data_IF_786500852937
#
_entry.id   IF_786500852937
#
_cell.length_a   1.000
_cell.length_b   1.000
_cell.length_c   1.000
_cell.angle_alpha   90.00
_cell.angle_beta   90.00
_cell.angle_gamma   90.00
#
_symmetry.space_group_name_H-M   'P 1'
#
loop_
_entity.id
_entity.type
_entity.pdbx_description
1 polymer ?
#
# COMPACT_ATOMS: atom_id res chain seq x y z
N UNK A 1 2.20 11.62 53.14
CA UNK A 1 3.37 10.59 52.86
C UNK A 1 3.01 10.08 51.36
N UNK A 2 3.44 10.50 50.10
CA UNK A 2 2.80 10.54 49.12
C UNK A 2 3.54 8.56 48.69
N UNK A 3 2.44 7.51 48.78
CA UNK A 3 2.50 6.82 47.85
C UNK A 3 3.39 5.83 47.13
N UNK A 4 3.45 6.27 46.07
CA UNK A 4 4.42 6.83 44.91
C UNK A 4 5.90 6.63 45.36
N UNK A 5 6.26 7.42 46.56
CA UNK A 5 8.15 7.30 46.81
C UNK A 5 8.83 5.13 47.89
N UNK A 6 7.48 4.56 47.98
CA UNK A 6 7.48 3.48 48.39
C UNK A 6 7.58 2.22 47.07
N UNK A 7 7.25 2.78 46.02
CA UNK A 7 7.38 1.83 44.59
C UNK A 7 9.10 2.00 44.63
N UNK A 8 9.83 0.78 44.02
CA UNK A 8 11.36 1.02 43.38
C UNK A 8 11.12 1.56 41.79
N UNK A 9 11.44 2.60 41.89
CA UNK A 9 11.48 3.33 40.44
C UNK A 9 12.31 2.32 39.59
N UNK A 10 11.50 1.55 38.92
CA UNK A 10 11.94 0.54 37.84
C UNK A 10 12.78 1.06 36.92
N UNK A 11 14.07 2.03 36.82
CA UNK A 11 14.87 1.98 35.53
C UNK A 11 14.98 0.85 35.05
N UNK A 12 14.60 0.47 33.97
CA UNK A 12 14.72 -0.97 33.39
C UNK A 12 16.38 -0.45 32.51
N UNK A 13 17.19 -1.27 33.40
CA UNK A 13 18.30 -1.46 32.89
C UNK A 13 18.16 -2.96 31.65
N UNK A 14 18.58 -2.24 30.81
CA UNK A 14 18.70 -3.04 29.39
C UNK A 14 19.23 -4.50 29.99
N UNK A 15 18.79 -5.74 30.03
CA UNK A 15 19.10 -6.84 30.63
C UNK A 15 19.46 -7.48 29.52
N UNK A 16 20.89 -7.65 29.88
CA UNK A 16 21.53 -8.50 28.93
C UNK A 16 21.04 -10.00 28.99
N UNK A 17 21.21 -10.38 27.24
CA UNK A 17 20.13 -11.50 26.36
C UNK A 17 21.55 -12.94 27.50
N UNK A 18 20.47 -13.64 27.75
CA UNK A 18 20.99 -14.88 28.34
C UNK A 18 21.33 -15.76 26.70
N UNK A 19 22.31 -16.47 27.61
CA UNK A 19 22.51 -18.20 26.04
C UNK A 19 21.54 -18.35 25.35
N UNK A 20 20.15 -18.76 26.24
CA UNK A 20 19.23 -19.24 25.95
C UNK A 20 18.24 -18.13 24.64
N UNK A 21 18.36 -17.02 25.84
CA UNK A 21 17.64 -15.69 24.94
C UNK A 21 18.53 -15.37 23.32
N UNK A 22 19.61 -15.65 23.20
CA UNK A 22 20.29 -15.79 21.99
C UNK A 22 19.78 -16.75 21.39
N UNK A 23 19.83 -17.82 21.53
CA UNK A 23 19.40 -19.07 20.72
C UNK A 23 17.99 -18.68 20.09
N UNK A 24 17.43 -18.54 21.09
CA UNK A 24 15.72 -18.06 20.34
C UNK A 24 15.45 -16.87 19.76
N UNK A 25 16.54 -15.93 20.12
CA UNK A 25 16.77 -14.84 18.83
C UNK A 25 16.96 -15.36 17.50
N UNK A 26 18.23 -16.49 17.31
CA UNK A 26 18.71 -16.98 16.33
C UNK A 26 17.54 -17.89 15.75
N UNK A 27 16.85 -18.82 16.27
CA UNK A 27 15.48 -19.78 15.96
C UNK A 27 14.64 -18.60 15.31
N UNK A 28 13.97 -17.46 16.06
CA UNK A 28 13.22 -16.72 15.35
C UNK A 28 13.58 -16.43 13.90
N UNK A 29 14.59 -15.72 13.62
CA UNK A 29 15.56 -15.03 12.95
C UNK A 29 15.65 -16.06 11.50
N UNK A 30 15.50 -17.66 12.00
CA UNK A 30 16.01 -18.15 10.64
C UNK A 30 15.12 -19.18 10.32
N UNK A 31 14.43 -19.15 10.97
CA UNK A 31 12.76 -19.98 10.72
C UNK A 31 11.16 -19.37 11.17
N UNK A 32 11.14 -18.19 11.52
CA UNK A 32 9.96 -17.35 11.96
C UNK A 32 9.91 -16.14 11.16
N UNK A 33 10.43 -15.26 11.33
CA UNK A 33 10.92 -14.19 10.58
C UNK A 33 11.10 -15.08 8.45
N UNK A 34 10.06 -15.72 8.16
CA UNK A 34 10.40 -15.94 6.84
C UNK A 34 9.05 -15.81 6.27
N UNK A 35 9.03 -15.96 4.48
CA UNK A 35 7.89 -16.15 3.91
C UNK A 35 7.23 -17.19 4.23
N UNK A 36 7.56 -18.41 5.10
CA UNK A 36 7.34 -19.72 4.84
C UNK A 36 6.82 -19.76 5.99
N UNK A 37 6.07 -18.78 6.73
CA UNK A 37 5.13 -18.53 7.57
C UNK A 37 4.97 -19.21 8.40
N UNK A 38 5.97 -20.54 8.97
CA UNK A 38 5.85 -21.34 10.30
C UNK A 38 4.94 -20.88 11.55
N UNK A 39 4.64 -21.62 11.85
CA UNK A 39 4.05 -21.52 13.19
C UNK A 39 5.37 -21.49 14.15
N UNK A 40 4.57 -20.43 15.93
CA UNK A 40 5.36 -20.23 16.98
C UNK A 40 6.09 -21.66 17.28
N UNK A 41 5.08 -22.65 17.17
CA UNK A 41 5.42 -24.09 17.78
C UNK A 41 6.36 -24.67 17.37
N UNK A 42 6.35 -24.92 15.44
CA UNK A 42 6.95 -25.33 14.67
C UNK A 42 8.34 -24.88 15.03
N UNK A 43 8.34 -23.69 15.22
CA UNK A 43 9.80 -22.95 15.40
C UNK A 43 10.59 -23.02 16.58
N UNK A 44 9.85 -23.58 17.62
CA UNK A 44 10.11 -24.23 18.78
C UNK A 44 10.75 -25.35 18.66
N UNK A 45 10.10 -26.68 18.15
CA UNK A 45 10.72 -27.54 17.81
C UNK A 45 12.15 -27.93 17.22
N UNK A 46 12.19 -26.94 16.61
CA UNK A 46 13.11 -26.43 15.45
C UNK A 46 14.34 -26.16 16.05
N UNK A 47 14.06 -25.15 17.01
CA UNK A 47 15.06 -24.54 17.75
C UNK A 47 16.12 -25.91 18.63
N UNK A 48 14.94 -26.32 19.33
CA UNK A 48 14.90 -27.88 20.33
C UNK A 48 16.13 -28.58 19.39
N UNK A 49 15.88 -28.79 18.61
CA UNK A 49 16.51 -29.91 17.55
C UNK A 49 18.18 -29.17 17.03
N UNK A 50 18.15 -27.93 16.71
CA UNK A 50 18.96 -27.32 16.32
C UNK A 50 20.18 -27.18 17.65
N UNK A 51 19.47 -26.42 18.72
CA UNK A 51 20.97 -26.17 19.72
C UNK A 51 20.50 -26.67 21.00
N UNK A 52 19.68 -27.63 21.19
CA UNK A 52 19.67 -28.56 22.46
C UNK A 52 19.25 -29.98 22.29
N UNK A 53 19.43 -30.30 21.32
CA UNK A 53 20.04 -31.71 20.97
C UNK A 53 21.40 -32.12 21.02
N UNK A 54 21.39 -33.80 21.40
CA UNK A 54 22.63 -34.47 21.33
C UNK A 54 23.17 -34.95 20.17
N UNK A 55 24.02 -35.44 20.33
CA UNK A 55 24.83 -36.19 18.71
C UNK A 55 24.42 -37.30 18.65
N UNK A 56 23.19 -38.22 19.56
CA UNK A 56 22.59 -39.04 19.58
C UNK A 56 21.20 -38.74 19.32
N UNK A 57 21.19 -37.94 18.95
CA UNK A 57 19.10 -37.27 18.74
C UNK A 57 18.49 -36.79 20.07
N UNK A 58 19.47 -37.04 21.39
CA UNK A 58 18.55 -37.21 22.70
C UNK A 58 18.28 -35.27 22.77
N UNK A 59 17.49 -34.89 23.72
CA UNK A 59 17.29 -33.72 24.25
C UNK A 59 18.01 -33.62 25.70
N UNK A 60 18.78 -32.46 25.82
CA UNK A 60 19.90 -31.74 26.76
C UNK A 60 18.75 -31.92 27.77
N UNK A 61 19.46 -31.94 29.53
CA UNK A 61 18.79 -31.97 30.92
C UNK A 61 17.97 -30.52 30.83
N UNK A 62 18.81 -29.40 30.07
CA UNK A 62 18.55 -28.12 30.53
C UNK A 62 17.98 -27.37 29.03
N UNK A 63 16.78 -27.04 28.79
CA UNK A 63 16.31 -26.11 27.97
C UNK A 63 15.20 -25.18 28.23
N UNK A 64 14.60 -24.10 27.17
CA UNK A 64 13.63 -23.23 27.44
C UNK A 64 12.44 -24.18 27.24
N UNK A 65 11.71 -23.93 28.46
CA UNK A 65 10.09 -24.16 27.43
C UNK A 65 9.48 -23.26 26.62
N UNK A 66 8.24 -23.69 26.27
CA UNK A 66 7.80 -23.20 25.36
C UNK A 66 7.33 -21.98 25.80
N UNK A 67 6.56 -21.57 27.33
CA UNK A 67 6.07 -20.46 27.84
C UNK A 67 7.65 -18.98 27.43
N UNK A 68 8.81 -19.90 27.67
CA UNK A 68 9.41 -18.96 27.42
C UNK A 68 10.15 -18.32 26.34
N UNK A 69 9.95 -19.26 25.51
CA UNK A 69 10.18 -18.98 24.22
C UNK A 69 9.22 -17.99 23.77
N UNK A 70 7.48 -18.32 24.48
CA UNK A 70 6.47 -17.52 23.62
C UNK A 70 6.82 -16.26 24.19
N UNK A 71 7.37 -16.06 25.92
CA UNK A 71 7.28 -15.03 26.29
C UNK A 71 8.76 -13.71 25.56
N UNK A 72 9.88 -14.68 25.63
CA UNK A 72 10.96 -14.25 24.35
C UNK A 72 10.67 -13.40 23.34
N UNK A 73 9.98 -14.34 22.27
CA UNK A 73 9.02 -13.67 20.87
C UNK A 73 8.14 -12.63 21.50
N UNK A 74 7.06 -13.08 22.25
CA UNK A 74 6.28 -11.36 22.81
C UNK A 74 6.92 -10.41 22.92
N UNK A 75 8.04 -10.33 23.81
CA UNK A 75 8.55 -8.99 24.70
C UNK A 75 9.53 -8.35 23.79
N UNK A 76 10.31 -9.18 22.49
CA UNK A 76 11.26 -8.84 21.57
C UNK A 76 10.43 -8.24 20.14
N UNK A 77 9.62 -8.93 19.94
CA UNK A 77 9.21 -9.11 18.51
C UNK A 77 8.40 -7.86 17.99
N UNK A 78 8.96 -6.95 16.79
CA UNK A 78 8.41 -5.89 16.44
C UNK A 78 7.44 -6.13 15.93
N UNK A 79 6.13 -6.00 15.51
CA UNK A 79 5.28 -5.72 14.51
C UNK A 79 4.97 -6.21 13.68
N UNK A 80 5.63 -4.48 13.21
CA UNK A 80 6.12 -4.16 11.85
C UNK A 80 7.10 -5.10 10.89
N UNK A 81 7.97 -5.71 11.60
CA UNK A 81 9.51 -6.98 11.11
C UNK A 81 8.23 -7.79 11.18
N UNK A 82 7.49 -8.37 11.46
CA UNK A 82 7.01 -9.46 11.69
C UNK A 82 6.13 -9.80 10.50
N UNK A 83 5.09 -8.78 10.39
CA UNK A 83 4.26 -8.44 9.09
C UNK A 83 5.26 -8.20 7.97
N UNK A 84 6.65 -7.77 7.38
CA UNK A 84 7.32 -7.21 6.68
C UNK A 84 7.93 -8.92 5.97
N UNK A 85 8.51 -9.14 6.87
CA UNK A 85 9.61 -10.72 7.24
C UNK A 85 8.09 -11.88 6.56
N UNK A 86 7.47 -11.84 7.16
CA UNK A 86 6.45 -12.96 6.70
C UNK A 86 5.05 -12.98 5.53
N UNK A 87 5.11 -11.42 4.97
CA UNK A 87 4.19 -11.32 3.82
C UNK A 87 5.06 -10.58 2.81
N UNK A 88 6.11 -10.14 3.11
CA UNK A 88 7.09 -9.16 2.14
C UNK A 88 6.70 -7.59 2.39
N UNK A 89 7.60 -6.94 1.82
CA UNK A 89 8.02 -5.50 1.97
C UNK A 89 6.51 -4.94 1.29
N UNK A 90 6.55 -5.41 -0.28
CA UNK A 90 5.46 -5.02 -0.85
C UNK A 90 3.84 -5.33 -0.43
N UNK A 91 4.02 -6.26 0.05
CA UNK A 91 2.83 -6.09 0.83
C UNK A 91 2.28 -5.68 2.01
N UNK A 92 3.54 -5.18 3.17
CA UNK A 92 3.23 -4.57 4.03
C UNK A 92 2.87 -2.79 3.67
N UNK A 93 3.82 -2.50 2.37
CA UNK A 93 3.43 -0.88 1.78
C UNK A 93 2.36 -0.87 1.34
N UNK A 94 1.50 -2.05 0.56
CA UNK A 94 0.20 -1.70 0.18
C UNK A 94 -0.54 -1.73 1.27
N UNK A 95 -0.59 -2.52 2.27
CA UNK A 95 -1.90 -3.00 2.79
C UNK A 95 -2.32 -2.94 4.70
N UNK A 96 -1.04 -2.90 5.21
CA UNK A 96 -0.62 -2.56 6.45
C UNK A 96 0.23 -1.11 7.21
N UNK A 97 0.08 -0.11 5.98
CA UNK A 97 0.44 0.92 6.48
C UNK A 97 0.26 1.17 7.30
N UNK A 98 0.71 1.81 8.95
CA UNK A 98 0.52 2.96 9.49
C UNK A 98 0.32 4.57 8.58
N UNK A 99 -1.04 4.83 9.39
CA UNK A 99 -1.49 5.99 8.33
C UNK A 99 -1.33 7.22 9.89
N UNK A 100 0.25 7.51 9.89
CA UNK A 100 0.58 8.81 10.11
C UNK A 100 -0.25 10.08 9.59
N UNK A 101 -0.77 10.49 10.05
CA UNK A 101 -1.81 12.09 9.32
C UNK A 101 -1.27 12.40 8.13
N UNK A 102 0.11 12.90 8.18
CA UNK A 102 -0.10 13.84 7.11
C UNK A 102 0.45 13.09 5.39
N UNK A 103 -0.23 11.63 5.53
CA UNK A 103 0.00 11.18 3.97
C UNK A 103 0.19 11.87 3.15
N UNK A 104 -0.72 12.14 2.25
CA UNK A 104 0.15 12.41 0.43
C UNK A 104 0.62 13.84 1.35
N UNK A 105 -0.34 14.77 1.39
CA UNK A 105 -0.17 16.27 1.86
C UNK A 105 1.10 16.87 2.51
N UNK A 106 1.69 15.86 2.76
CA UNK A 106 3.00 16.01 2.90
C UNK A 106 4.17 16.36 2.03
N UNK A 107 3.61 14.88 0.96
CA UNK A 107 4.24 15.38 -0.40
C UNK A 107 3.71 16.41 -1.75
N UNK A 108 2.28 16.57 -1.41
CA UNK A 108 1.77 17.47 -1.87
C UNK A 108 0.82 18.77 -1.20
N UNK A 109 1.43 19.72 -0.44
CA UNK A 109 1.34 20.56 0.49
C UNK A 109 -0.04 21.68 -0.58
N UNK A 110 -0.42 21.75 -1.47
CA UNK A 110 -0.88 22.64 -2.03
C UNK A 110 -1.92 21.56 -3.35
N UNK A 111 -3.07 22.44 -3.74
CA UNK A 111 -3.81 21.93 -5.18
C UNK A 111 -3.31 21.73 -6.17
N UNK A 112 -3.52 21.10 -7.59
CA UNK A 112 -2.65 21.23 -8.67
C UNK A 112 -1.71 19.83 -8.95
N UNK A 113 -1.57 19.19 -7.47
CA UNK A 113 -0.82 18.01 -7.73
C UNK A 113 -1.66 17.01 -8.36
N UNK A 114 -1.67 16.48 -9.91
CA UNK A 114 -2.61 15.33 -10.06
C UNK A 114 -1.98 13.84 -10.29
N UNK A 115 -2.56 13.29 -9.52
CA UNK A 115 -1.19 11.52 -9.42
C UNK A 115 -2.20 10.77 -10.62
N UNK A 116 -1.62 10.23 -11.50
CA UNK A 116 -2.55 9.04 -12.52
C UNK A 116 -1.99 7.94 -12.09
N UNK A 117 -3.56 7.03 -11.92
CA UNK A 117 -2.74 5.70 -12.26
C UNK A 117 -3.91 4.88 -12.76
N UNK A 118 -3.30 3.80 -13.35
CA UNK A 118 -4.48 2.69 -14.19
C UNK A 118 -4.81 1.60 -13.39
N UNK A 119 -5.63 0.83 -13.44
CA UNK A 119 -6.04 -0.43 -12.79
C UNK A 119 -7.08 -1.09 -13.67
N UNK A 120 -7.22 -2.33 -13.96
CA UNK A 120 -7.69 -3.08 -14.09
C UNK A 120 -9.31 -3.24 -13.45
N UNK A 121 -10.38 -3.24 -13.86
CA UNK A 121 -11.66 -2.98 -13.00
C UNK A 121 -11.99 -4.52 -12.64
N UNK A 122 -11.94 -4.80 -11.68
CA UNK A 122 -12.61 -5.95 -11.18
C UNK A 122 -14.17 -6.11 -11.28
N UNK A 123 -14.62 -5.76 -13.06
CA UNK A 123 -15.83 -6.20 -13.49
C UNK A 123 -15.27 -7.22 -14.74
N UNK A 124 -16.85 -7.81 -15.30
CA UNK A 124 -16.71 -8.32 -16.31
C UNK A 124 -17.95 -7.47 -17.05
N UNK A 125 -17.52 -6.70 -18.44
CA UNK A 125 -18.63 -6.34 -19.46
C UNK A 125 -19.14 -6.96 -19.89
N UNK A 126 -20.23 -7.47 -20.56
CA UNK A 126 -20.70 -8.17 -21.74
C UNK A 126 -21.95 -7.27 -22.42
N UNK A 127 -21.59 -7.83 -23.96
CA UNK A 127 -22.31 -7.39 -25.12
C UNK A 127 -23.67 -7.22 -24.84
N UNK A 128 -24.71 -6.35 -25.97
CA UNK A 128 -25.92 -6.71 -25.84
C UNK A 128 -26.19 -7.98 -26.43
N UNK A 129 -25.46 -9.11 -26.46
CA UNK A 129 -25.87 -10.65 -27.20
C UNK A 129 -25.74 -11.31 -26.29
N UNK A 130 -25.72 -10.78 -24.46
CA UNK A 130 -24.81 -11.90 -23.26
C UNK A 130 -23.47 -12.15 -23.26
N UNK A 131 -22.68 -11.78 -24.12
CA UNK A 131 -20.92 -12.34 -24.16
C UNK A 131 -20.64 -11.52 -23.43
N UNK A 132 -19.37 -11.87 -22.70
CA UNK A 132 -18.60 -11.31 -21.73
C UNK A 132 -16.99 -10.74 -23.07
N UNK A 133 -16.71 -9.39 -22.90
CA UNK A 133 -15.98 -8.64 -23.58
C UNK A 133 -14.71 -8.83 -23.07
N UNK A 134 -15.20 -8.51 -21.58
CA UNK A 134 -14.12 -8.94 -21.07
C UNK A 134 -13.65 -7.40 -19.62
N UNK A 135 -12.71 -7.03 -19.34
CA UNK A 135 -12.42 -5.94 -17.89
C UNK A 135 -11.59 -4.61 -18.03
N UNK A 136 -12.11 -3.44 -18.33
CA UNK A 136 -12.11 -2.39 -18.44
C UNK A 136 -10.49 -1.89 -17.84
N UNK A 137 -9.90 -1.17 -18.31
CA UNK A 137 -9.19 -0.15 -17.61
C UNK A 137 -9.80 0.99 -17.19
N UNK A 138 -9.82 1.23 -15.99
CA UNK A 138 -9.92 2.93 -15.60
C UNK A 138 -8.85 3.76 -15.43
N UNK A 139 -8.66 4.53 -15.93
CA UNK A 139 -7.50 5.33 -15.83
C UNK A 139 -7.93 6.50 -15.28
N UNK A 140 -7.52 7.06 -14.00
CA UNK A 140 -7.81 8.02 -13.47
C UNK A 140 -6.41 9.22 -12.88
N UNK A 141 -7.27 10.49 -12.42
CA UNK A 141 -6.43 11.58 -12.39
C UNK A 141 -6.79 12.03 -11.00
N UNK A 142 -6.28 12.05 -10.06
CA UNK A 142 -6.85 12.70 -8.95
C UNK A 142 -6.11 13.37 -8.08
N UNK A 143 -6.35 14.84 -7.47
CA UNK A 143 -5.81 16.02 -6.83
C UNK A 143 -5.06 15.58 -5.70
N UNK A 144 -3.76 14.75 -5.40
CA UNK A 144 -3.20 14.81 -4.27
C UNK A 144 -3.48 15.57 -2.81
N UNK A 145 -3.91 16.72 -3.12
CA UNK A 145 -4.01 17.19 -1.54
C UNK A 145 -5.13 16.75 -1.36
N UNK A 146 -6.25 17.02 -2.35
CA UNK A 146 -7.93 17.55 -2.27
C UNK A 146 -8.49 15.90 -1.63
N UNK A 147 -8.20 15.09 -2.70
CA UNK A 147 -8.59 13.86 -3.32
C UNK A 147 -9.25 14.14 -4.37
N UNK A 148 -9.73 14.96 -4.83
CA UNK A 148 -10.69 15.10 -5.78
C UNK A 148 -10.54 14.48 -6.80
N UNK A 149 -11.19 13.64 -8.04
CA UNK A 149 -10.90 13.23 -8.80
C UNK A 149 -11.29 14.39 -10.33
N UNK A 150 -9.47 14.49 -10.51
CA UNK A 150 -9.44 15.65 -11.73
C UNK A 150 -10.31 15.30 -13.21
N UNK A 151 -10.31 14.04 -13.07
CA UNK A 151 -10.92 13.34 -14.56
C UNK A 151 -10.79 11.68 -14.39
N UNK A 152 -10.93 10.87 -15.63
CA UNK A 152 -11.36 9.24 -15.86
C UNK A 152 -11.27 9.23 -17.43
N UNK A 153 -10.53 8.05 -17.53
CA UNK A 153 -10.68 7.27 -18.66
C UNK A 153 -11.31 6.20 -18.72
N UNK A 154 -12.17 4.90 -19.04
CA UNK A 154 -12.27 3.52 -19.25
C UNK A 154 -12.10 3.29 -20.45
N UNK A 155 -11.36 2.37 -20.64
CA UNK A 155 -10.63 2.07 -21.78
C UNK A 155 -10.41 0.47 -21.79
N UNK A 156 -10.39 0.11 -22.78
CA UNK A 156 -10.10 -1.82 -22.98
C UNK A 156 -8.44 -1.72 -22.90
N UNK A 157 -7.49 -0.97 -23.45
CA UNK A 157 -6.05 -0.76 -23.40
C UNK A 157 -5.68 0.45 -22.70
N UNK A 158 -4.69 -0.19 -21.78
CA UNK A 158 -3.98 1.15 -21.35
C UNK A 158 -3.58 1.76 -22.30
N UNK A 159 -2.02 2.99 -21.58
CA UNK A 159 -0.99 3.89 -22.47
C UNK A 159 -1.84 4.96 -22.72
N UNK A 160 -1.09 5.19 -23.95
CA UNK A 160 -1.03 6.67 -24.42
C UNK A 160 -2.15 7.16 -24.80
N UNK A 161 -3.58 6.51 -25.40
CA UNK A 161 -5.18 6.28 -25.70
C UNK A 161 -5.57 6.61 -24.45
N UNK A 162 -5.38 5.87 -23.22
CA UNK A 162 -6.12 6.15 -22.18
C UNK A 162 -5.85 7.37 -21.75
N UNK A 163 -4.16 7.80 -21.34
CA UNK A 163 -4.27 9.20 -21.07
C UNK A 163 -4.74 10.44 -21.70
N UNK A 164 -4.75 10.24 -23.38
CA UNK A 164 -5.09 11.38 -23.88
C UNK A 164 -6.74 11.44 -23.87
N UNK A 165 -7.31 10.28 -23.50
CA UNK A 165 -8.61 10.20 -23.29
C UNK A 165 -9.21 11.23 -21.79
N UNK A 166 -7.86 10.81 -20.60
CA UNK A 166 -7.84 11.43 -19.66
C UNK A 166 -7.84 12.87 -19.19
N UNK A 167 -6.85 13.22 -19.98
CA UNK A 167 -6.79 14.46 -20.09
C UNK A 167 -7.86 15.59 -20.87
N UNK A 168 -7.96 15.06 -21.52
CA UNK A 168 -9.71 15.43 -21.98
C UNK A 168 -10.40 15.52 -21.43
N UNK A 169 -10.62 14.54 -20.89
CA UNK A 169 -12.08 14.59 -19.52
C UNK A 169 -11.10 15.36 -18.34
N UNK A 170 -10.39 15.91 -18.11
CA UNK A 170 -9.81 16.64 -16.83
C UNK A 170 -9.73 17.77 -17.35
N UNK A 171 -9.89 18.51 -18.15
CA UNK A 171 -10.19 19.92 -18.85
C UNK A 171 -11.80 19.87 -19.66
N UNK A 172 -12.57 18.49 -19.61
CA UNK A 172 -13.95 19.03 -19.81
C UNK A 172 -14.47 19.82 -18.76
N UNK A 173 -15.61 20.13 -19.39
CA UNK A 173 -17.00 20.80 -18.49
C UNK A 173 -17.73 19.59 -17.70
N UNK A 174 -17.22 18.84 -16.71
CA UNK A 174 -18.41 18.11 -15.69
C UNK A 174 -19.43 18.22 -16.16
N UNK A 175 -20.09 19.15 -16.21
CA UNK A 175 -21.81 19.50 -16.05
C UNK A 175 -22.75 18.66 -17.66
N UNK A 176 -21.99 19.38 -18.64
CA UNK A 176 -21.62 19.38 -20.20
C UNK A 176 -21.47 18.00 -20.29
N UNK A 177 -19.97 16.95 -19.62
CA UNK A 177 -19.61 15.96 -19.83
C UNK A 177 -20.91 14.55 -19.20
N UNK A 178 -21.65 15.13 -17.78
CA UNK A 178 -22.32 14.10 -17.51
C UNK A 178 -23.61 14.24 -17.62
N UNK A 179 -24.09 15.25 -18.24
CA UNK A 179 -25.34 15.13 -19.22
C UNK A 179 -25.56 14.22 -20.33
N UNK A 180 -24.11 14.39 -21.17
CA UNK A 180 -24.05 13.33 -22.04
C UNK A 180 -24.41 11.60 -21.85
N UNK A 181 -24.58 11.12 -20.66
CA UNK A 181 -24.79 10.09 -20.00
C UNK A 181 -26.02 10.35 -19.27
N UNK A 182 -26.85 11.58 -19.01
CA UNK A 182 -28.08 11.23 -18.54
C UNK A 182 -27.58 11.64 -16.92
N UNK A 183 -26.96 11.96 -16.63
CA UNK A 183 -26.38 12.32 -15.27
C UNK A 183 -27.01 13.98 -14.93
N UNK A 184 -27.40 14.45 -14.29
CA UNK A 184 -27.49 16.03 -14.15
C UNK A 184 -26.73 16.34 -12.74
N UNK A 185 -25.64 17.15 -12.66
CA UNK A 185 -24.72 17.56 -11.71
C UNK A 185 -24.68 19.05 -11.62
N UNK A 186 -24.75 19.87 -10.62
CA UNK A 186 -23.88 21.02 -10.44
C UNK A 186 -22.57 21.17 -10.60
N UNK A 187 -21.98 22.66 -10.74
CA UNK A 187 -20.62 22.59 -10.58
C UNK A 187 -19.98 22.48 -9.78
N UNK A 188 -20.13 22.41 -8.49
CA UNK A 188 -19.72 22.67 -6.91
C UNK A 188 -19.48 21.17 -6.83
N UNK A 189 -20.53 19.67 -7.65
CA UNK A 189 -20.26 18.70 -7.33
C UNK A 189 -18.83 17.59 -7.71
N UNK A 190 -18.31 18.66 -8.87
CA UNK A 190 -17.44 18.22 -10.04
C UNK A 190 -16.19 19.59 -10.49
N UNK A 191 -15.94 20.25 -9.90
CA UNK A 191 -15.18 21.50 -10.05
C UNK A 191 -13.97 21.68 -10.82
N UNK A 192 -13.53 20.48 -10.61
CA UNK A 192 -12.66 20.11 -11.79
C UNK A 192 -12.84 20.64 -13.81
N UNK A 193 -11.60 21.52 -13.88
CA UNK A 193 -11.60 21.83 -15.14
C UNK A 193 -10.73 22.12 -15.82
N UNK A 194 -9.29 22.22 -14.91
CA UNK A 194 -8.23 22.60 -15.81
C UNK A 194 -7.36 21.32 -15.52
N UNK A 195 -6.41 21.99 -16.53
CA UNK A 195 -5.12 20.53 -16.32
C UNK A 195 -4.40 20.95 -14.67
N UNK A 196 -3.74 19.94 -13.79
CA UNK A 196 -3.03 20.26 -13.12
C UNK A 196 -2.08 20.65 -13.11
N UNK A 197 -0.93 21.71 -12.30
CA UNK A 197 0.33 22.12 -12.78
C UNK A 197 1.22 21.41 -12.93
N UNK A 198 1.47 19.89 -11.91
CA UNK A 198 2.30 18.90 -11.68
C UNK A 198 1.11 17.61 -12.29
N UNK A 199 2.08 16.85 -12.74
CA UNK A 199 1.50 15.82 -12.85
C UNK A 199 2.60 14.58 -12.72
N UNK A 200 1.78 13.62 -11.52
CA UNK A 200 2.78 12.67 -10.58
C UNK A 200 2.10 10.96 -11.51
N UNK A 201 3.54 10.71 -12.18
CA UNK A 201 3.06 9.04 -12.50
C UNK A 201 4.02 7.83 -12.17
N UNK A 202 3.76 6.62 -11.87
CA UNK A 202 4.73 6.01 -11.88
C UNK A 202 5.47 5.39 -13.00
N UNK A 203 6.53 4.67 -12.73
CA UNK A 203 7.52 4.43 -13.62
C UNK A 203 7.17 3.35 -14.79
N UNK A 204 5.67 3.25 -15.11
CA UNK A 204 5.07 2.19 -15.99
C UNK A 204 5.59 3.39 -17.24
N UNK A 205 5.92 2.27 -18.11
CA UNK A 205 5.97 2.11 -19.76
C UNK A 205 5.33 3.11 -20.50
N UNK A 206 3.62 3.34 -20.52
CA UNK A 206 2.66 4.49 -20.85
C UNK A 206 3.09 5.76 -20.93
N UNK A 207 4.06 6.25 -19.22
CA UNK A 207 4.06 7.53 -18.96
C UNK A 207 5.47 7.80 -19.47
N UNK A 208 6.23 7.49 -19.99
CA UNK A 208 7.63 7.14 -20.54
C UNK A 208 7.81 7.54 -22.06
N UNK A 209 6.50 7.48 -22.72
CA UNK A 209 6.61 7.65 -24.21
C UNK A 209 6.72 9.26 -24.48
N UNK A 210 7.79 9.66 -25.49
CA UNK A 210 7.67 10.59 -25.90
C UNK A 210 6.79 11.80 -26.14
N UNK A 211 5.73 11.35 -26.61
CA UNK A 211 4.50 11.66 -27.16
C UNK A 211 3.58 12.13 -25.64
N UNK A 212 3.99 11.32 -24.39
CA UNK A 212 3.31 11.83 -23.43
C UNK A 212 3.95 13.53 -22.62
N UNK A 213 5.35 13.08 -22.94
CA UNK A 213 6.40 14.09 -22.54
C UNK A 213 5.79 15.84 -23.19
N UNK A 214 5.41 15.64 -24.66
CA UNK A 214 4.74 16.76 -24.77
C UNK A 214 3.69 17.78 -24.06
N UNK A 215 2.85 16.99 -23.46
CA UNK A 215 2.41 17.86 -22.19
C UNK A 215 2.97 18.84 -21.74
N UNK A 216 4.23 18.89 -21.17
CA UNK A 216 5.38 19.75 -20.89
C UNK A 216 5.51 21.10 -21.41
N UNK A 217 4.95 20.97 -22.84
CA UNK A 217 5.28 21.93 -23.77
C UNK A 217 4.00 22.99 -23.24
N UNK A 218 2.88 22.59 -22.79
CA UNK A 218 1.49 23.04 -22.12
C UNK A 218 1.79 23.94 -20.73
N UNK A 219 2.86 23.86 -20.32
CA UNK A 219 3.22 24.14 -18.83
C UNK A 219 2.88 23.74 -17.98
N UNK A 220 2.69 22.24 -18.45
CA UNK A 220 2.88 21.35 -17.53
C UNK A 220 4.09 20.79 -16.74
N UNK A 221 3.98 20.53 -15.38
CA UNK A 221 5.78 19.84 -14.76
C UNK A 221 5.15 18.52 -14.87
N UNK A 222 6.00 17.28 -15.41
CA UNK A 222 5.63 15.88 -15.31
C UNK A 222 6.67 15.61 -14.34
N UNK A 223 6.57 14.62 -13.52
CA UNK A 223 7.54 14.17 -12.53
C UNK A 223 7.25 12.87 -11.93
N UNK A 224 8.24 11.62 -12.64
CA UNK A 224 7.95 10.14 -11.76
C UNK A 224 8.61 9.92 -10.70
N UNK A 225 7.52 8.98 -9.80
CA UNK A 225 8.24 8.83 -8.69
C UNK A 225 8.40 7.12 -9.09
N UNK A 226 9.40 7.04 -8.02
CA UNK A 226 9.92 5.73 -8.04
C UNK A 226 8.93 4.62 -7.03
N UNK A 227 8.50 3.43 -7.94
CA UNK A 227 7.07 2.97 -7.38
C UNK A 227 6.39 2.75 -6.31
N UNK A 228 7.61 2.94 -5.44
CA UNK A 228 7.47 2.67 -3.41
C UNK A 228 6.58 3.97 -3.21
N UNK A 229 7.14 5.17 -3.59
CA UNK A 229 6.93 6.26 -3.44
C UNK A 229 5.49 6.54 -3.69
N UNK A 230 5.00 6.26 -4.91
CA UNK A 230 3.78 6.20 -5.87
C UNK A 230 2.89 5.64 -5.11
N UNK A 231 3.05 4.58 -4.86
CA UNK A 231 2.11 3.51 -3.75
C UNK A 231 1.62 3.98 -2.49
N UNK A 232 2.93 4.79 -2.15
CA UNK A 232 2.17 5.68 -1.01
C UNK A 232 1.73 6.91 -0.99
N UNK A 233 1.64 7.38 -2.03
CA UNK A 233 0.74 8.53 -2.34
C UNK A 233 -1.06 8.29 -2.89
N UNK A 234 -0.58 7.58 -4.02
CA UNK A 234 -1.85 8.01 -4.90
C UNK A 234 -2.70 6.60 -5.02
N UNK A 235 -2.43 5.18 -4.53
CA UNK A 235 -2.95 3.96 -4.74
C UNK A 235 -3.49 3.85 -3.55
N UNK A 236 -3.88 4.13 -2.81
CA UNK A 236 -5.16 3.40 -1.95
C UNK A 236 -6.31 4.49 -1.92
N UNK A 237 -5.89 6.05 -2.37
CA UNK A 237 -7.54 6.58 -2.31
C UNK A 237 -8.13 5.95 -4.09
N UNK A 238 -7.07 5.94 -5.03
CA UNK A 238 -7.84 5.43 -6.19
C UNK A 238 -8.00 4.03 -6.08
N UNK A 239 -7.43 3.43 -5.61
CA UNK A 239 -8.12 2.08 -5.33
C UNK A 239 -9.44 1.85 -4.74
N UNK A 240 -9.59 2.73 -3.18
CA UNK A 240 -10.50 2.79 -2.34
C UNK A 240 -11.74 3.27 -3.24
N UNK A 241 -11.58 4.10 -4.10
CA UNK A 241 -12.60 4.72 -4.98
C UNK A 241 -12.50 4.30 -6.22
N UNK A 242 -11.94 3.37 -6.64
CA UNK A 242 -12.28 1.69 -8.01
C UNK A 242 -13.26 0.91 -7.10
N UNK A 243 -13.13 0.86 -6.28
CA UNK A 243 -13.89 -0.45 -5.19
C UNK A 243 -15.07 0.54 -4.97
N UNK A 244 -15.46 1.27 -4.28
CA UNK A 244 -16.76 2.07 -4.05
C UNK A 244 -17.62 2.05 -5.42
N UNK A 245 -16.81 2.69 -6.44
CA UNK A 245 -17.64 2.70 -7.68
C UNK A 245 -18.44 1.70 -8.47
N UNK A 246 -17.40 0.59 -8.40
CA UNK A 246 -17.88 -1.08 -8.68
C UNK A 246 -19.06 -1.00 -7.60
N UNK A 247 -19.33 -0.74 -6.31
CA UNK A 247 -20.26 -1.40 -5.40
C UNK A 247 -21.31 -0.44 -5.49
N UNK A 248 -21.35 0.55 -6.05
CA UNK A 248 -22.05 1.34 -6.17
C UNK A 248 -23.35 0.98 -7.58
N UNK A 249 -23.01 -0.07 -8.17
CA UNK A 249 -23.88 -0.69 -9.37
C UNK A 249 -23.81 1.00 -10.54
N UNK A 250 -23.17 1.12 -10.84
CA UNK A 250 -23.42 2.08 -11.93
C UNK A 250 -22.18 1.63 -12.99
#
# INVERSE_FOLDING_TARGET
MDVRSLAPGNKKAEKKLSADDKNMRKSLNKWYYTTKKRTLKNCYTLMLQHFYCNADGTLREQYPSYYQFRYFYRRYNKKETEYISRNGLSYYQRNQRPLTGDGVQAFAPTIGMGMLDATVCDIYLVNESGTIVGRPILTLCVDAYSGVICGYSLSWEGGIYSLRNLMLNVIADKVKHCRKYGIEIEEVQWPSRQLPLKLVTDQGSEYKGENFAQITDLGVELMTLKKNLFMMTAYTTIRALTISFLEAGI
#
